data_IF_979016961522
#
_entry.id   IF_979016961522
#
_cell.length_a   1.000
_cell.length_b   1.000
_cell.length_c   1.000
_cell.angle_alpha   90.00
_cell.angle_beta   90.00
_cell.angle_gamma   90.00
#
_symmetry.space_group_name_H-M   'P 1'
#
loop_
_entity.id
_entity.type
_entity.pdbx_description
1 polymer ?
#
# COMPACT_ATOMS: atom_id res chain seq x y z
N UNK A 1 0.47 -19.73 -49.10
CA UNK A 1 -0.11 -18.23 -48.99
C UNK A 1 -1.31 -18.44 -50.00
N UNK A 2 -2.29 -17.99 -49.10
CA UNK A 2 -3.58 -17.68 -49.92
C UNK A 2 -3.70 -16.11 -50.06
N UNK A 3 -3.96 -15.22 -50.92
CA UNK A 3 -4.25 -13.75 -51.04
C UNK A 3 -5.88 -13.33 -50.37
N UNK A 4 -5.83 -12.96 -49.62
CA UNK A 4 -6.63 -11.75 -49.20
C UNK A 4 -7.20 -11.16 -49.66
N UNK A 5 -8.68 -10.75 -50.38
CA UNK A 5 -9.23 -9.37 -50.83
C UNK A 5 -9.38 -8.80 -50.04
N UNK A 6 -9.41 -7.54 -50.87
CA UNK A 6 -9.35 -5.56 -50.23
C UNK A 6 -10.39 -5.55 -49.45
N UNK A 7 -12.08 -6.53 -49.86
CA UNK A 7 -13.08 -5.31 -49.63
C UNK A 7 -14.48 -5.74 -48.54
N UNK A 8 -13.40 -6.26 -47.66
CA UNK A 8 -14.44 -6.52 -46.10
C UNK A 8 -15.04 -5.12 -45.37
N UNK A 9 -16.13 -4.53 -45.22
CA UNK A 9 -16.29 -3.71 -44.63
C UNK A 9 -16.61 -3.73 -43.34
N UNK A 10 -16.31 -2.43 -42.45
CA UNK A 10 -16.81 -3.02 -41.35
C UNK A 10 -18.24 -2.94 -40.83
N UNK A 11 -18.46 -3.97 -39.72
CA UNK A 11 -19.33 -4.00 -39.03
C UNK A 11 -20.31 -3.04 -38.00
N UNK A 12 -19.51 -2.12 -37.74
CA UNK A 12 -19.63 -0.93 -37.06
C UNK A 12 -20.30 -0.22 -37.57
N UNK A 13 -21.91 -0.16 -37.66
CA UNK A 13 -22.70 0.64 -37.48
C UNK A 13 -23.03 1.79 -36.39
N UNK A 14 -21.94 2.30 -36.18
CA UNK A 14 -21.98 3.19 -34.87
C UNK A 14 -21.36 4.39 -35.80
N UNK A 15 -21.92 5.49 -35.28
CA UNK A 15 -21.19 6.98 -35.50
C UNK A 15 -21.52 7.50 -37.32
N UNK A 16 -22.43 8.38 -37.40
CA UNK A 16 -22.64 9.00 -38.83
C UNK A 16 -21.80 9.59 -39.67
N UNK A 17 -20.62 9.55 -39.19
CA UNK A 17 -19.40 10.34 -39.16
C UNK A 17 -17.78 9.09 -39.52
N UNK A 18 -18.00 8.45 -40.09
CA UNK A 18 -16.51 7.38 -40.31
C UNK A 18 -16.26 7.61 -41.79
N UNK A 19 -15.22 8.07 -41.77
CA UNK A 19 -14.14 8.08 -43.37
C UNK A 19 -14.53 6.49 -43.71
N UNK A 20 -14.07 6.47 -44.84
CA UNK A 20 -13.98 5.16 -45.54
C UNK A 20 -12.65 4.76 -45.54
N UNK A 21 -12.15 4.66 -44.31
CA UNK A 21 -10.65 4.42 -44.52
C UNK A 21 -10.60 2.31 -44.07
N UNK A 22 -9.57 1.89 -44.72
CA UNK A 22 -9.33 0.46 -44.58
C UNK A 22 -8.72 0.05 -43.11
N UNK A 23 -9.47 -1.04 -42.84
CA UNK A 23 -9.26 -1.57 -41.31
C UNK A 23 -7.74 -1.45 -40.40
N UNK A 24 -6.86 -1.36 -41.38
CA UNK A 24 -5.62 -1.31 -40.72
C UNK A 24 -5.03 0.48 -40.12
N UNK A 25 -6.11 1.05 -40.80
CA UNK A 25 -5.95 2.30 -40.16
C UNK A 25 -6.75 2.97 -38.19
N UNK A 26 -7.26 1.83 -38.21
CA UNK A 26 -8.33 1.84 -37.11
C UNK A 26 -7.48 1.04 -35.80
N UNK A 27 -7.08 0.05 -36.20
CA UNK A 27 -6.57 -0.48 -35.02
C UNK A 27 -5.41 0.01 -34.49
N UNK A 28 -4.66 0.92 -35.25
CA UNK A 28 -3.73 1.87 -34.84
C UNK A 28 -4.35 3.04 -33.97
N UNK A 29 -5.32 3.17 -34.39
CA UNK A 29 -5.98 4.29 -32.75
C UNK A 29 -6.81 3.99 -31.65
N UNK A 30 -6.36 2.41 -31.55
CA UNK A 30 -6.14 2.66 -29.84
C UNK A 30 -5.95 3.33 -28.92
N UNK A 31 -5.69 4.73 -28.88
CA UNK A 31 -5.48 5.51 -27.78
C UNK A 31 -5.45 4.58 -26.66
N UNK A 32 -4.06 4.32 -25.80
CA UNK A 32 -4.42 3.63 -24.74
C UNK A 32 -3.72 5.29 -24.19
N UNK A 33 -4.37 6.18 -24.22
CA UNK A 33 -4.58 6.90 -22.92
C UNK A 33 -4.89 6.11 -21.70
N UNK A 34 -3.93 5.69 -21.39
CA UNK A 34 -3.95 5.51 -19.49
C UNK A 34 -3.27 6.27 -19.41
N UNK A 35 -3.84 7.97 -19.03
CA UNK A 35 -3.29 8.72 -18.38
C UNK A 35 -2.51 8.04 -16.94
N UNK A 36 -0.89 8.48 -17.07
CA UNK A 36 -0.05 7.49 -16.22
C UNK A 36 -0.70 7.41 -15.07
N UNK A 37 -1.16 6.25 -14.32
CA UNK A 37 -1.53 6.36 -12.78
C UNK A 37 -0.31 7.02 -11.95
N UNK A 38 -0.82 8.52 -11.38
CA UNK A 38 0.64 9.01 -10.77
C UNK A 38 1.26 7.98 -9.67
N UNK A 39 2.51 8.06 -9.88
CA UNK A 39 3.17 7.02 -9.27
C UNK A 39 3.43 7.16 -7.59
N UNK A 40 2.99 6.28 -7.05
CA UNK A 40 3.06 5.98 -5.48
C UNK A 40 4.15 5.57 -4.57
N UNK A 41 4.40 4.88 -3.35
CA UNK A 41 5.46 4.00 -3.13
C UNK A 41 4.74 2.52 -3.33
N UNK A 42 5.44 1.97 -3.23
CA UNK A 42 5.14 0.27 -3.28
C UNK A 42 5.51 -0.38 -1.93
N UNK A 43 5.00 -1.12 -1.61
CA UNK A 43 5.83 -1.59 -0.04
C UNK A 43 5.20 -3.55 -0.01
N UNK A 44 5.95 -3.68 -0.03
CA UNK A 44 5.93 -5.52 0.52
C UNK A 44 6.21 -6.20 1.39
N UNK A 45 5.83 -7.37 1.77
CA UNK A 45 7.20 -7.87 3.19
C UNK A 45 6.26 -9.70 3.38
N UNK A 46 6.92 -9.81 3.96
CA UNK A 46 6.99 -11.83 4.48
C UNK A 46 7.35 -11.42 5.66
N UNK A 47 6.53 -12.17 6.34
CA UNK A 47 6.84 -13.07 8.02
C UNK A 47 6.66 -14.81 7.74
N UNK A 48 7.83 -15.04 7.99
CA UNK A 48 7.93 -16.99 7.74
C UNK A 48 8.48 -17.16 8.71
N UNK A 49 7.66 -18.30 10.21
CA UNK A 49 8.00 -18.75 11.27
C UNK A 49 9.13 -19.92 10.70
N UNK A 50 9.37 -20.27 9.89
CA UNK A 50 10.53 -21.42 9.29
C UNK A 50 11.54 -21.00 9.12
N UNK A 51 12.22 -19.53 9.32
CA UNK A 51 13.46 -18.68 8.34
C UNK A 51 12.83 -18.84 6.94
N UNK A 52 12.07 -19.07 6.12
CA UNK A 52 12.33 -19.33 4.76
C UNK A 52 12.26 -17.79 3.85
N UNK A 53 12.25 -17.10 4.80
CA UNK A 53 12.09 -16.00 3.63
C UNK A 53 13.33 -15.68 2.90
N UNK A 54 13.22 -15.64 1.30
CA UNK A 54 14.35 -15.25 0.52
C UNK A 54 14.48 -14.18 0.16
N UNK A 55 15.84 -13.84 0.22
CA UNK A 55 15.87 -12.22 -0.58
C UNK A 55 15.83 -12.30 -1.80
N UNK A 56 15.74 -13.14 -2.92
CA UNK A 56 15.76 -13.42 -4.27
C UNK A 56 14.25 -12.84 -4.80
N UNK A 57 13.15 -14.07 -3.86
CA UNK A 57 12.24 -13.93 -4.08
C UNK A 57 11.83 -12.13 -3.40
N UNK A 58 12.04 -11.70 -2.04
CA UNK A 58 11.99 -10.65 -1.79
C UNK A 58 12.07 -9.32 -2.72
N UNK A 59 13.23 -9.35 -3.68
CA UNK A 59 13.54 -8.55 -4.46
C UNK A 59 12.76 -8.56 -5.78
N UNK A 60 12.23 -9.81 -5.78
CA UNK A 60 11.50 -10.09 -7.17
C UNK A 60 10.15 -9.82 -6.65
N UNK A 61 9.64 -9.54 -5.44
CA UNK A 61 8.17 -8.72 -5.05
C UNK A 61 8.50 -7.35 -5.11
N UNK A 62 9.62 -6.46 -4.59
CA UNK A 62 10.12 -5.07 -4.96
C UNK A 62 9.73 -4.78 -6.39
N UNK A 63 10.54 -5.68 -7.39
CA UNK A 63 10.54 -5.87 -8.65
C UNK A 63 8.81 -5.51 -9.62
N UNK A 64 8.26 -6.08 -8.85
CA UNK A 64 6.97 -6.12 -9.32
C UNK A 64 6.20 -4.68 -8.82
N UNK A 65 6.69 -4.36 -8.26
CA UNK A 65 5.71 -2.71 -7.71
C UNK A 65 6.96 -1.49 -7.94
N UNK A 66 7.59 -1.95 -9.04
CA UNK A 66 8.91 -0.25 -9.80
C UNK A 66 7.60 0.38 -10.35
N UNK A 67 6.64 0.25 -10.93
CA UNK A 67 6.09 1.42 -11.63
C UNK A 67 5.22 1.95 -11.03
N UNK A 68 5.12 1.62 -9.59
CA UNK A 68 4.40 2.12 -8.28
C UNK A 68 5.76 3.58 -8.00
N UNK A 69 6.91 2.94 -7.82
CA UNK A 69 7.86 3.72 -6.98
C UNK A 69 9.12 3.80 -8.21
N UNK A 70 9.46 4.52 -9.11
CA UNK A 70 10.42 4.57 -9.99
C UNK A 70 12.18 5.01 -9.47
N UNK A 71 12.03 5.80 -8.53
CA UNK A 71 13.18 6.23 -8.06
C UNK A 71 13.89 5.41 -6.89
N UNK A 72 13.98 5.14 -6.44
CA UNK A 72 14.55 4.42 -5.73
C UNK A 72 14.21 2.68 -4.88
N UNK A 73 14.65 2.05 -4.23
CA UNK A 73 14.22 0.87 -4.11
C UNK A 73 15.11 0.21 -2.53
N UNK A 74 15.09 -0.33 -1.73
CA UNK A 74 15.50 -1.45 -0.48
C UNK A 74 14.89 -2.30 -0.21
N UNK A 75 15.53 -3.21 0.53
CA UNK A 75 14.73 -4.01 1.36
C UNK A 75 15.87 -4.29 2.52
N UNK A 76 15.15 -4.61 3.56
CA UNK A 76 15.59 -5.09 5.00
C UNK A 76 15.08 -6.94 5.57
N UNK A 77 16.32 -7.45 5.88
CA UNK A 77 15.94 -8.63 6.33
C UNK A 77 16.15 -9.06 7.59
N UNK A 78 15.12 -10.07 8.43
CA UNK A 78 15.75 -9.99 9.45
C UNK A 78 15.53 -11.70 10.22
N UNK A 79 16.95 -12.12 10.49
CA UNK A 79 17.12 -13.75 11.43
C UNK A 79 16.63 -13.07 12.76
N UNK A 80 15.77 -14.00 13.16
CA UNK A 80 15.53 -13.96 14.43
C UNK A 80 15.92 -14.46 15.45
N UNK A 81 16.97 -13.34 16.60
CA UNK A 81 17.81 -14.00 17.34
C UNK A 81 18.88 -13.34 16.72
N UNK A 82 19.23 -12.58 15.71
CA UNK A 82 20.55 -12.43 15.34
C UNK A 82 20.74 -10.59 16.11
N UNK A 83 21.73 -10.09 15.94
CA UNK A 83 21.84 -8.67 16.69
C UNK A 83 21.08 -7.80 15.85
N UNK A 84 21.37 -7.60 14.65
CA UNK A 84 20.98 -6.48 14.09
C UNK A 84 19.98 -7.60 12.56
N UNK A 85 18.88 -7.01 12.32
CA UNK A 85 18.10 -6.80 10.97
C UNK A 85 19.67 -5.99 9.89
N UNK A 86 19.69 -6.63 8.68
CA UNK A 86 20.57 -6.54 7.30
C UNK A 86 20.05 -6.27 6.67
N UNK A 87 20.27 -4.63 5.92
CA UNK A 87 19.59 -3.98 4.89
C UNK A 87 20.55 -4.50 3.56
N UNK A 88 19.70 -5.08 2.27
CA UNK A 88 20.50 -6.07 1.74
C UNK A 88 20.45 -5.07 0.24
N UNK A 89 21.73 -5.31 0.08
CA UNK A 89 22.85 -4.38 -1.18
C UNK A 89 21.93 -5.29 -2.55
N UNK A 90 22.08 -3.93 -3.44
CA UNK A 90 22.30 -4.84 -4.59
C UNK A 90 22.96 -6.19 -4.95
N UNK A 91 22.51 -6.85 -5.60
CA UNK A 91 23.28 -7.95 -6.59
C UNK A 91 24.33 -9.06 -4.97
N UNK A 92 23.67 -8.29 -3.98
CA UNK A 92 24.27 -9.07 -2.65
C UNK A 92 23.90 -10.86 -2.39
N UNK A 93 24.53 -11.38 -2.06
CA UNK A 93 24.44 -12.99 -1.76
C UNK A 93 22.92 -13.31 -1.30
N UNK A 94 22.50 -14.49 -1.75
CA UNK A 94 21.08 -14.90 -0.91
C UNK A 94 21.34 -15.23 0.52
N UNK A 95 20.05 -14.92 1.51
CA UNK A 95 20.49 -14.18 3.25
C UNK A 95 19.81 -15.69 3.33
N UNK A 96 20.18 -16.47 4.33
CA UNK A 96 19.75 -17.66 4.87
C UNK A 96 19.22 -17.62 6.40
N UNK A 97 17.65 -18.06 6.65
CA UNK A 97 17.15 -18.13 7.75
C UNK A 97 16.69 -16.74 8.31
N UNK A 98 16.12 -16.12 7.02
CA UNK A 98 15.48 -14.70 7.52
C UNK A 98 13.98 -15.15 7.85
N UNK A 99 13.34 -14.68 9.18
CA UNK A 99 11.61 -14.70 9.24
C UNK A 99 11.47 -13.22 8.90
N UNK A 100 12.10 -12.57 8.39
CA UNK A 100 11.18 -10.90 7.96
C UNK A 100 11.98 -11.01 6.72
N UNK A 101 11.39 -10.21 5.71
CA UNK A 101 11.39 -9.66 4.61
C UNK A 101 10.88 -8.36 4.29
N UNK A 102 11.27 -7.37 4.48
CA UNK A 102 10.36 -5.87 3.69
C UNK A 102 11.11 -5.48 2.51
N UNK A 103 10.30 -5.03 1.46
CA UNK A 103 10.43 -4.89 0.31
C UNK A 103 9.95 -3.01 0.57
N UNK A 104 10.68 -2.05 -0.68
CA UNK A 104 9.82 -0.38 -0.90
C UNK A 104 10.16 -0.26 -2.14
N UNK A 105 9.35 -0.05 -2.89
CA UNK A 105 9.88 0.94 -3.99
C UNK A 105 8.97 2.26 -3.65
N UNK A 106 10.13 3.17 -3.83
CA UNK A 106 9.79 4.64 -3.42
C UNK A 106 9.67 5.53 -4.19
N UNK A 107 8.39 6.72 -4.69
CA UNK A 107 8.79 7.54 -5.17
C UNK A 107 8.72 8.51 -4.24
N UNK A 108 9.60 9.16 -4.25
CA UNK A 108 10.60 10.62 -4.12
C UNK A 108 9.73 11.88 -4.30
N UNK A 109 8.13 12.09 -3.07
CA UNK A 109 7.77 13.82 -2.99
C UNK A 109 8.67 14.40 -2.25
N UNK A 110 9.01 13.58 -1.20
CA UNK A 110 9.23 14.67 0.11
C UNK A 110 10.46 14.12 0.34
N UNK A 111 11.21 14.99 1.11
CA UNK A 111 13.01 15.06 1.04
C UNK A 111 13.81 13.49 0.45
N UNK A 112 13.60 14.20 -1.05
CA UNK A 112 13.74 13.08 -1.56
C UNK A 112 15.94 12.51 -1.34
N UNK A 113 16.55 13.38 -0.62
CA UNK A 113 17.64 12.96 0.24
C UNK A 113 17.81 12.39 1.26
N UNK A 114 16.83 12.04 1.94
CA UNK A 114 15.89 11.15 3.25
C UNK A 114 16.86 9.69 3.53
N UNK A 115 17.14 9.41 2.00
CA UNK A 115 17.94 7.32 2.41
C UNK A 115 16.69 6.89 1.87
N UNK A 116 17.15 5.36 1.29
CA UNK A 116 16.43 4.57 1.19
C UNK A 116 15.60 3.90 2.28
N UNK A 117 14.35 3.24 1.76
CA UNK A 117 12.80 2.61 2.85
C UNK A 117 13.45 1.36 2.40
N UNK A 118 13.13 0.38 3.42
CA UNK A 118 12.62 0.43 4.78
C UNK A 118 12.95 1.20 5.54
N UNK A 119 12.91 2.06 6.18
CA UNK A 119 13.51 3.20 6.79
C UNK A 119 13.22 2.36 8.61
N UNK A 120 15.23 2.47 9.31
CA UNK A 120 15.24 2.13 10.65
C UNK A 120 15.11 3.22 11.13
N UNK A 121 14.64 2.89 13.11
CA UNK A 121 14.52 3.97 14.15
C UNK A 121 16.47 3.77 14.26
N UNK A 122 16.62 4.89 15.39
CA UNK A 122 18.19 5.62 15.76
C UNK A 122 18.64 4.24 16.46
N UNK A 123 18.51 3.07 16.94
CA UNK A 123 19.15 1.63 17.31
C UNK A 123 18.57 0.75 16.64
N UNK A 124 18.15 0.58 15.15
CA UNK A 124 17.50 -0.18 14.57
C UNK A 124 16.95 -1.66 15.13
N UNK A 125 16.23 -1.71 15.92
CA UNK A 125 15.32 -2.14 17.01
C UNK A 125 13.97 -2.12 16.06
N UNK A 126 13.46 -1.53 15.12
CA UNK A 126 11.98 -1.18 14.28
C UNK A 126 12.13 -0.65 13.22
N UNK A 127 11.32 -1.37 11.89
CA UNK A 127 12.13 -0.91 10.90
C UNK A 127 10.79 -0.63 9.88
N UNK A 128 10.25 0.21 9.19
CA UNK A 128 9.17 0.52 8.93
C UNK A 128 9.01 0.43 6.96
N UNK A 129 7.98 -0.20 6.50
CA UNK A 129 7.59 0.26 4.91
C UNK A 129 6.97 1.74 4.86
N UNK A 130 6.73 2.27 3.74
CA UNK A 130 5.35 3.23 3.81
C UNK A 130 4.73 3.50 2.84
N UNK A 131 4.23 3.26 2.20
CA UNK A 131 3.22 4.01 1.16
C UNK A 131 2.43 4.99 1.86
N UNK A 132 2.15 6.45 1.21
CA UNK A 132 1.59 7.29 2.39
C UNK A 132 1.88 8.83 2.02
N UNK A 133 0.63 9.42 2.38
CA UNK A 133 1.42 11.02 3.06
C UNK A 133 0.36 11.03 4.54
N UNK A 134 1.27 11.81 5.27
CA UNK A 134 0.74 11.95 6.34
C UNK A 134 0.66 14.18 6.02
N UNK A 135 -0.47 14.40 6.08
CA UNK A 135 -1.07 15.65 6.69
C UNK A 135 -0.89 16.33 7.88
N UNK A 136 -0.70 15.50 8.73
CA UNK A 136 -0.65 16.11 10.24
C UNK A 136 0.86 16.35 10.33
N UNK A 137 1.77 16.18 9.68
CA UNK A 137 3.46 15.88 10.29
C UNK A 137 4.03 16.93 10.66
N UNK A 138 3.65 18.39 10.87
CA UNK A 138 4.15 19.36 11.72
C UNK A 138 3.36 19.32 12.69
N UNK A 139 2.51 19.30 13.02
CA UNK A 139 2.14 19.01 14.45
C UNK A 139 2.05 17.83 15.27
N UNK A 140 2.88 16.66 14.59
CA UNK A 140 3.13 15.37 15.33
C UNK A 140 4.20 15.59 15.71
N UNK A 141 5.53 15.80 14.53
CA UNK A 141 6.92 16.33 14.78
C UNK A 141 7.23 17.13 16.04
N UNK A 142 6.12 17.84 15.85
CA UNK A 142 6.06 18.94 17.19
C UNK A 142 5.37 18.40 18.70
N UNK A 143 4.60 17.58 18.42
CA UNK A 143 4.31 16.58 19.99
C UNK A 143 5.74 15.82 20.48
N UNK A 144 5.72 15.01 19.38
CA UNK A 144 6.93 14.41 19.39
C UNK A 144 8.63 14.80 19.58
N UNK A 145 8.58 16.05 19.24
CA UNK A 145 9.75 16.66 19.76
C UNK A 145 9.87 16.78 21.19
N UNK A 146 8.39 17.41 21.75
CA UNK A 146 8.85 17.38 22.73
C UNK A 146 8.68 16.31 24.03
N UNK A 147 8.23 15.02 23.62
CA UNK A 147 9.00 13.92 24.37
C UNK A 147 10.01 13.14 24.41
N UNK A 148 10.67 14.10 23.50
CA UNK A 148 12.74 13.57 23.51
C UNK A 148 12.75 13.14 22.05
N UNK A 149 12.01 12.84 20.94
CA UNK A 149 12.14 12.16 19.83
C UNK A 149 12.91 13.29 19.16
N UNK A 150 14.22 12.28 18.50
CA UNK A 150 14.78 13.28 17.02
C UNK A 150 14.50 12.65 16.39
N UNK A 151 14.88 13.71 14.81
CA UNK A 151 14.34 13.77 13.75
C UNK A 151 15.68 13.28 12.64
N UNK A 152 15.88 12.78 11.57
CA UNK A 152 17.20 13.07 11.00
C UNK A 152 16.73 13.12 9.44
N UNK A 153 15.75 13.45 9.45
CA UNK A 153 14.98 13.63 8.03
C UNK A 153 13.77 14.58 7.75
N UNK A 154 13.22 15.10 6.90
CA UNK A 154 12.08 16.02 6.99
C UNK A 154 10.73 14.83 6.60
N UNK A 155 10.96 13.78 6.37
CA UNK A 155 9.78 12.92 5.43
C UNK A 155 8.84 12.64 6.70
N UNK A 156 7.35 12.02 6.22
CA UNK A 156 6.28 11.98 7.21
C UNK A 156 6.67 9.95 7.76
N UNK A 157 7.33 9.58 6.80
CA UNK A 157 7.66 8.16 7.30
C UNK A 157 8.28 8.13 8.39
N UNK A 158 9.77 9.01 8.51
CA UNK A 158 10.01 9.19 10.19
C UNK A 158 8.83 9.21 11.01
N UNK A 159 8.41 10.08 11.08
CA UNK A 159 7.09 10.72 11.70
C UNK A 159 6.16 9.54 12.14
N UNK A 160 5.72 8.89 10.91
CA UNK A 160 4.83 7.69 11.12
C UNK A 160 6.01 6.39 12.19
N UNK A 161 6.98 6.74 12.01
CA UNK A 161 8.16 5.61 12.70
C UNK A 161 8.12 6.25 14.01
N UNK A 162 8.02 7.34 14.41
CA UNK A 162 8.48 8.00 15.44
C UNK A 162 7.18 7.98 16.64
N UNK A 163 5.91 7.87 15.48
CA UNK A 163 4.64 7.97 16.58
C UNK A 163 4.22 6.32 16.99
N UNK A 164 4.79 5.40 16.22
CA UNK A 164 5.14 4.13 16.56
C UNK A 164 5.99 3.80 17.41
N UNK A 165 6.92 4.21 17.52
CA UNK A 165 7.38 4.17 18.74
C UNK A 165 7.02 4.46 20.32
N UNK A 166 6.51 5.53 20.25
CA UNK A 166 5.85 6.33 21.23
C UNK A 166 4.59 5.82 21.58
N UNK A 167 3.79 5.50 20.91
CA UNK A 167 2.10 4.90 21.14
C UNK A 167 2.14 3.61 20.72
N UNK A 168 3.23 2.88 19.87
CA UNK A 168 2.74 1.29 19.52
C UNK A 168 1.73 1.43 18.63
N UNK A 169 1.23 0.43 18.42
CA UNK A 169 0.04 0.16 17.14
C UNK A 169 -1.19 1.54 17.42
N UNK A 170 -1.12 2.09 18.49
CA UNK A 170 -1.86 3.41 18.76
C UNK A 170 -1.69 4.22 18.14
N UNK A 171 -0.57 4.65 17.59
CA UNK A 171 -0.13 5.66 17.11
C UNK A 171 -1.76 6.08 15.66
N UNK A 172 -2.08 5.11 15.27
CA UNK A 172 -3.17 5.54 13.99
C UNK A 172 -4.30 5.81 14.30
N UNK A 173 -4.31 6.01 15.67
CA UNK A 173 -5.13 7.61 16.37
C UNK A 173 -5.17 8.84 15.86
N UNK A 174 -3.58 8.65 15.97
CA UNK A 174 -3.07 10.00 15.94
C UNK A 174 -2.61 10.22 14.26
N UNK A 175 -2.61 9.70 13.34
CA UNK A 175 -2.40 10.26 12.03
C UNK A 175 -3.73 10.34 11.05
N UNK A 176 -2.96 11.22 10.28
CA UNK A 176 -4.45 11.74 9.31
C UNK A 176 -3.62 12.18 8.00
N UNK A 177 -3.91 11.45 7.37
CA UNK A 177 -3.64 11.04 5.88
C UNK A 177 -4.25 10.18 5.46
N UNK A 178 -3.61 9.88 4.16
CA UNK A 178 -3.69 8.64 3.34
C UNK A 178 -2.64 7.47 3.42
N UNK A 179 -2.26 6.12 3.39
CA UNK A 179 -1.32 5.76 4.34
C UNK A 179 -1.67 4.18 4.07
N UNK A 180 -0.42 3.27 3.81
CA UNK A 180 -0.21 1.69 4.31
C UNK A 180 1.20 1.64 4.42
N UNK A 181 1.44 1.22 5.78
CA UNK A 181 2.37 0.72 6.52
C UNK A 181 2.92 -0.64 6.65
N UNK A 182 3.72 -1.12 7.12
CA UNK A 182 4.28 -1.94 8.06
C UNK A 182 5.38 -1.67 8.45
N UNK A 183 5.55 -1.82 10.22
CA UNK A 183 6.43 -1.77 11.42
C UNK A 183 6.40 -3.12 11.77
N UNK A 184 8.06 -3.68 11.95
CA UNK A 184 8.76 -4.59 12.39
C UNK A 184 9.48 -4.07 13.32
N UNK A 185 8.85 -4.66 14.53
CA UNK A 185 9.30 -4.43 15.86
C UNK A 185 10.15 -5.70 16.35
N UNK A 186 12.24 -6.00 16.16
CA UNK A 186 12.60 -7.29 16.17
C UNK A 186 12.58 -7.46 17.69
N UNK A 187 12.57 -6.36 18.65
CA UNK A 187 12.40 -6.69 20.22
C UNK A 187 11.51 -7.63 20.64
N UNK A 188 10.29 -7.29 20.00
CA UNK A 188 8.77 -7.84 20.19
C UNK A 188 8.60 -9.46 19.06
N UNK A 189 9.61 -9.24 18.31
CA UNK A 189 9.38 -10.25 16.86
C UNK A 189 7.77 -10.81 16.69
N UNK A 190 7.50 -8.70 16.03
CA UNK A 190 5.95 -8.29 15.70
C UNK A 190 5.87 -7.87 14.73
N UNK A 191 5.20 -7.67 13.75
CA UNK A 191 4.49 -6.80 12.31
C UNK A 191 3.56 -6.48 12.51
N UNK A 192 3.41 -5.51 12.30
CA UNK A 192 2.07 -5.01 12.30
C UNK A 192 2.14 -4.15 10.65
N UNK A 193 1.05 -4.35 9.86
CA UNK A 193 0.52 -4.09 8.64
C UNK A 193 -0.49 -3.11 8.78
N UNK A 194 -1.05 -1.67 8.59
CA UNK A 194 -1.57 -0.80 8.92
C UNK A 194 -2.22 0.11 7.31
N UNK A 195 -3.75 0.12 7.00
CA UNK A 195 -4.56 0.47 6.03
C UNK A 195 -5.23 1.93 6.48
N UNK A 196 -5.23 2.77 6.31
CA UNK A 196 -5.91 3.70 6.36
C UNK A 196 -7.17 3.90 6.57
N UNK A 197 -8.06 5.12 6.94
CA UNK A 197 -9.42 5.09 7.34
C UNK A 197 -9.91 4.37 6.55
N UNK A 198 -9.99 5.34 5.21
CA UNK A 198 -11.15 4.96 4.25
C UNK A 198 -10.14 4.27 2.98
N UNK A 199 -9.27 3.49 2.77
CA UNK A 199 -8.58 2.49 2.65
C UNK A 199 -7.88 3.20 1.13
N UNK A 200 -7.22 4.46 1.61
CA UNK A 200 -6.68 4.90 -0.35
C UNK A 200 -5.97 4.30 -0.30
N UNK A 201 -4.88 3.87 0.49
CA UNK A 201 -3.59 3.21 0.14
C UNK A 201 -4.18 1.56 -0.06
N UNK A 202 -3.96 0.52 -0.65
CA UNK A 202 -4.37 -0.64 -1.46
C UNK A 202 -3.55 -1.61 -0.05
N UNK A 203 -3.58 -2.44 0.87
CA UNK A 203 -2.75 -3.43 1.08
C UNK A 203 -3.17 -4.75 0.89
N UNK A 204 -3.23 -5.74 0.11
CA UNK A 204 -3.06 -7.19 0.18
C UNK A 204 -2.63 -7.95 0.66
N UNK A 205 -2.99 -9.05 1.29
CA UNK A 205 -2.94 -10.32 1.88
C UNK A 205 -2.83 -11.27 1.93
N UNK A 206 -1.49 -12.23 1.91
CA UNK A 206 -1.90 -13.32 1.72
C UNK A 206 -1.33 -14.21 2.91
N UNK A 207 -1.85 -15.34 3.21
CA UNK A 207 -1.53 -16.59 4.43
C UNK A 207 -1.68 -17.86 4.34
N UNK A 208 -0.62 -17.90 4.93
CA UNK A 208 -0.65 -20.15 5.12
C UNK A 208 -0.06 -19.79 6.83
N UNK A 209 -0.57 -21.58 6.97
CA UNK A 209 -0.10 -21.15 8.25
C UNK A 209 1.13 -21.11 8.80
N UNK A 210 2.14 -20.74 8.81
CA UNK A 210 3.95 -20.93 8.94
C UNK A 210 3.82 -19.26 8.22
N UNK A 211 3.42 -18.61 7.57
CA UNK A 211 3.79 -17.32 6.28
C UNK A 211 2.09 -16.70 6.70
N UNK A 212 3.03 -15.45 6.75
CA UNK A 212 1.92 -13.63 5.72
C UNK A 212 2.87 -13.17 5.13
N UNK A 213 2.34 -12.81 4.00
CA UNK A 213 2.82 -11.70 3.02
C UNK A 213 1.74 -10.56 2.95
N UNK A 214 2.22 -9.39 2.79
CA UNK A 214 1.67 -8.54 2.38
C UNK A 214 2.04 -7.65 1.44
N UNK A 215 1.53 -6.71 0.83
CA UNK A 215 1.99 -6.38 -0.22
C UNK A 215 0.98 -4.78 -1.01
N UNK A 216 1.34 -4.02 -1.78
CA UNK A 216 0.40 -2.71 -2.17
C UNK A 216 -0.48 -3.45 -3.38
N UNK A 217 -0.20 -4.48 -4.06
CA UNK A 217 -0.41 -5.16 -4.99
C UNK A 217 -0.34 -6.62 -5.19
N UNK A 218 -1.05 -7.42 -5.71
CA UNK A 218 -1.21 -8.95 -5.58
C UNK A 218 -0.08 -9.20 -6.70
N UNK A 219 -0.20 -8.45 -7.35
CA UNK A 219 1.06 -9.63 -8.40
C UNK A 219 2.15 -9.54 -7.49
N UNK A 220 2.48 -8.62 -7.01
CA UNK A 220 3.67 -8.67 -5.65
C UNK A 220 4.04 -10.27 -5.29
N UNK A 221 2.99 -11.26 -4.92
CA UNK A 221 2.58 -12.15 -4.61
C UNK A 221 3.11 -13.26 -5.42
N UNK A 222 3.13 -13.15 -6.88
CA UNK A 222 3.53 -14.08 -8.02
C UNK A 222 5.20 -14.73 -7.75
N UNK A 223 5.70 -14.01 -6.65
CA UNK A 223 7.36 -13.88 -6.72
C UNK A 223 7.33 -14.79 -5.21
N UNK A 224 6.44 -15.22 -5.08
CA UNK A 224 6.26 -16.00 -3.58
C UNK A 224 6.15 -17.60 -3.52
N UNK A 225 7.08 -18.85 -3.40
CA UNK A 225 6.67 -19.89 -2.89
C UNK A 225 5.87 -20.00 -2.13
N UNK A 226 4.80 -21.25 -2.58
CA UNK A 226 3.92 -21.72 -1.88
C UNK A 226 2.39 -21.12 -2.05
N UNK A 227 2.30 -19.95 -3.08
CA UNK A 227 1.45 -19.42 -3.53
C UNK A 227 1.20 -19.29 -5.20
N UNK A 228 0.03 -19.54 -5.74
CA UNK A 228 -0.43 -19.39 -7.06
C UNK A 228 -1.57 -18.74 -7.57
N UNK A 229 -1.63 -18.17 -8.54
CA UNK A 229 -2.34 -17.18 -9.35
C UNK A 229 -3.67 -18.28 -9.63
N UNK A 230 -4.74 -18.80 -8.73
CA UNK A 230 -5.80 -19.67 -8.81
C UNK A 230 -6.82 -18.49 -8.99
N UNK A 231 -7.86 -18.61 -9.68
CA UNK A 231 -8.86 -17.44 -10.16
C UNK A 231 -9.61 -18.20 -8.50
N UNK A 232 -10.35 -17.19 -8.16
CA UNK A 232 -11.58 -17.25 -6.82
C UNK A 232 -13.09 -18.09 -8.17
N UNK A 233 -13.44 -18.59 -8.24
CA UNK A 233 -14.86 -18.75 -9.03
C UNK A 233 -15.97 -17.96 -8.60
N UNK A 234 -16.01 -17.75 -6.98
CA UNK A 234 -17.43 -16.81 -7.21
C UNK A 234 -16.95 -15.45 -6.76
N UNK A 235 -15.75 -15.07 -7.02
CA UNK A 235 -15.32 -13.40 -6.91
C UNK A 235 -15.44 -13.05 -8.45
N UNK A 236 -15.19 -13.93 -8.95
CA UNK A 236 -15.13 -13.68 -11.20
C UNK A 236 -16.50 -13.42 -10.70
N UNK A 237 -17.49 -14.49 -10.76
CA UNK A 237 -18.69 -14.68 -11.26
C UNK A 237 -19.09 -13.11 -10.45
N UNK A 238 -18.91 -12.67 -9.51
CA UNK A 238 -19.36 -11.54 -8.52
C UNK A 238 -19.33 -10.33 -10.13
N UNK A 239 -17.68 -10.58 -9.99
CA UNK A 239 -16.70 -9.05 -10.69
C UNK A 239 -17.41 -9.17 -12.14
N UNK A 240 -18.16 -10.53 -12.78
CA UNK A 240 -18.48 -10.38 -14.01
C UNK A 240 -19.67 -9.46 -14.15
N UNK A 241 -20.70 -10.12 -12.86
CA UNK A 241 -21.92 -9.71 -13.12
C UNK A 241 -22.09 -8.23 -12.37
N UNK A 242 -21.04 -7.70 -11.27
CA UNK A 242 -21.70 -6.51 -11.25
C UNK A 242 -20.43 -5.45 -11.69
N UNK A 243 -19.52 -6.03 -12.61
CA UNK A 243 -17.98 -4.81 -12.84
C UNK A 243 -17.36 -4.67 -11.80
N UNK A 244 -17.86 -4.87 -10.39
CA UNK A 244 -17.05 -4.71 -9.34
C UNK A 244 -16.64 -5.96 -8.00
N UNK A 245 -15.46 -5.79 -7.21
CA UNK A 245 -15.96 -6.37 -6.25
C UNK A 245 -15.83 -6.15 -5.15
N UNK A 246 -16.97 -6.85 -4.42
CA UNK A 246 -17.94 -6.40 -2.89
C UNK A 246 -16.59 -6.79 -1.79
N UNK A 247 -16.46 -5.78 -0.61
CA UNK A 247 -15.34 -6.41 0.36
C UNK A 247 -14.16 -6.36 0.26
N UNK A 248 -13.78 -7.25 0.70
CA UNK A 248 -12.23 -7.24 1.15
C UNK A 248 -11.57 -8.73 0.21
N UNK A 249 -12.64 -9.41 -0.70
CA UNK A 249 -12.17 -10.25 -1.28
C UNK A 249 -11.46 -9.44 -2.87
N UNK A 250 -10.69 -10.98 -3.66
CA UNK A 250 -10.01 -10.42 -4.71
C UNK A 250 -10.41 -11.59 -5.59
N UNK A 251 -10.21 -11.18 -7.14
CA UNK A 251 -10.41 -12.30 -8.17
C UNK A 251 -9.71 -13.25 -8.10
N UNK A 252 -8.52 -13.06 -6.81
CA UNK A 252 -7.19 -14.42 -6.63
C UNK A 252 -7.86 -15.19 -5.54
N UNK A 253 -8.03 -16.30 -5.58
CA UNK A 253 -7.62 -17.24 -4.26
C UNK A 253 -6.86 -17.38 -3.35
N UNK A 254 -7.01 -16.99 -1.55
CA UNK A 254 -6.35 -17.01 -0.78
C UNK A 254 -5.65 -15.81 -0.59
N UNK A 255 -6.09 -15.08 -1.43
CA UNK A 255 -5.36 -13.19 -1.36
C UNK A 255 -6.78 -12.72 -1.30
N UNK A 256 -6.57 -11.59 -0.09
CA UNK A 256 -7.54 -10.41 -0.48
C UNK A 256 -6.86 -9.38 0.25
N UNK A 257 -7.91 -8.36 0.23
CA UNK A 257 -7.24 -6.96 0.62
C UNK A 257 -7.28 -6.76 2.56
N UNK A 258 -6.48 -5.93 2.79
CA UNK A 258 -6.97 -5.50 4.11
C UNK A 258 -7.68 -4.46 4.59
N UNK A 259 -8.77 -4.77 5.32
CA UNK A 259 -10.32 -3.65 5.43
C UNK A 259 -9.45 -2.32 5.79
N UNK A 260 -10.35 -1.23 5.41
CA UNK A 260 -10.52 -0.06 5.30
C UNK A 260 -10.50 0.24 7.37
N UNK A 261 -9.59 1.21 7.64
CA UNK A 261 -9.24 1.53 9.12
C UNK A 261 -8.72 0.31 9.72
N UNK A 262 -8.48 -1.09 9.43
CA UNK A 262 -7.90 -1.91 10.09
C UNK A 262 -6.44 -1.96 10.08
N UNK A 263 -5.54 -2.92 11.17
CA UNK A 263 -4.20 -3.49 10.98
C UNK A 263 -4.45 -4.85 11.34
N UNK A 264 -3.06 -5.80 11.01
CA UNK A 264 -2.47 -6.93 11.62
C UNK A 264 -1.65 -6.82 12.14
N UNK A 265 -1.56 -7.55 13.55
CA UNK A 265 -0.55 -7.87 13.92
C UNK A 265 -0.18 -9.17 13.95
N UNK A 266 0.82 -9.39 13.39
CA UNK A 266 1.43 -11.31 13.18
C UNK A 266 2.75 -11.42 14.46
N UNK A 267 2.81 -12.32 14.42
CA UNK A 267 3.69 -13.10 15.26
C UNK A 267 4.00 -14.22 14.98
N UNK A 268 5.46 -15.13 14.90
CA UNK A 268 5.86 -16.46 15.41
C UNK A 268 5.51 -17.00 16.20
N UNK A 269 4.05 -18.23 16.56
CA UNK A 269 4.42 -19.23 17.56
C UNK A 269 4.70 -20.37 17.65
N UNK A 270 5.64 -20.92 17.47
CA UNK A 270 6.35 -22.45 16.89
C UNK A 270 6.62 -22.26 15.52
N UNK A 271 5.90 -23.36 14.97
CA UNK A 271 6.09 -23.04 13.21
C UNK A 271 4.75 -22.55 12.76
N UNK A 272 4.36 -21.56 13.29
CA UNK A 272 2.99 -20.79 12.63
C UNK A 272 3.21 -19.12 13.11
N UNK A 273 2.85 -18.92 12.09
CA UNK A 273 1.98 -17.24 12.08
C UNK A 273 1.09 -17.11 12.49
N UNK A 274 1.05 -16.44 13.38
CA UNK A 274 -0.36 -16.03 14.10
C UNK A 274 -0.79 -14.35 14.14
N UNK A 275 -1.80 -14.57 13.04
CA UNK A 275 -2.24 -12.92 12.98
C UNK A 275 -3.65 -12.77 14.36
N UNK A 276 -3.55 -11.18 14.32
CA UNK A 276 -4.85 -10.51 14.98
C UNK A 276 -5.33 -9.59 14.16
N UNK A 277 -6.12 -9.25 13.35
CA UNK A 277 -6.81 -8.31 12.94
C UNK A 277 -7.68 -7.53 14.08
N UNK A 278 -7.72 -6.06 13.55
CA UNK A 278 -8.37 -5.14 14.89
C UNK A 278 -8.51 -3.65 13.64
N UNK A 279 -9.97 -3.19 13.90
CA UNK A 279 -10.73 -2.25 13.32
C UNK A 279 -10.16 -1.07 14.53
N UNK A 280 -9.69 0.21 13.66
CA UNK A 280 -9.06 1.33 14.31
C UNK A 280 -10.12 2.27 14.32
N UNK A 281 -10.82 2.60 13.15
CA UNK A 281 -11.51 3.69 12.62
C UNK A 281 -12.84 2.66 11.78
N UNK A 282 -13.68 3.45 12.32
CA UNK A 282 -15.05 3.32 11.45
C UNK A 282 -16.37 4.92 11.60
N UNK A 283 -16.78 4.73 10.21
CA UNK A 283 -17.91 5.61 10.56
C UNK A 283 -18.81 4.85 11.53
N UNK A 284 -19.16 5.43 12.52
CA UNK A 284 -20.46 5.44 13.63
C UNK A 284 -21.75 6.11 13.24
N UNK A 285 -22.83 5.41 13.58
CA UNK A 285 -23.82 6.14 13.28
C UNK A 285 -24.11 7.43 14.24
N UNK A 286 -23.34 7.75 15.32
CA UNK A 286 -23.47 8.83 15.55
C UNK A 286 -22.39 9.95 15.28
N UNK A 287 -21.87 9.72 14.25
CA UNK A 287 -20.97 10.74 14.02
C UNK A 287 -22.23 11.14 12.46
N UNK A 288 -23.34 10.67 12.17
CA UNK A 288 -24.63 11.16 11.06
C UNK A 288 -25.28 12.13 12.35
N UNK A 289 -25.72 13.26 11.61
CA UNK A 289 -25.85 14.38 12.10
C UNK A 289 -27.73 13.27 13.03
N UNK A 290 -28.25 13.49 13.99
CA UNK A 290 -29.14 13.20 14.93
C UNK A 290 -29.81 13.78 13.90
N UNK A 291 -31.25 13.30 13.10
CA UNK A 291 -32.38 13.61 12.34
C UNK A 291 -33.23 14.51 13.21
N UNK A 292 -32.55 14.84 14.43
CA UNK A 292 -33.72 16.19 14.82
C UNK A 292 -33.12 17.18 15.46
N UNK A 293 -31.83 17.30 14.87
CA UNK A 293 -31.71 18.70 15.37
C UNK A 293 -32.06 19.25 13.79
N UNK A 294 -32.84 20.94 14.50
CA UNK A 294 -33.60 21.48 13.40
C UNK A 294 -32.53 21.36 12.01
N UNK A 295 -32.68 21.65 11.30
CA UNK A 295 -32.11 21.58 9.84
C UNK A 295 -31.49 22.28 9.74
N UNK A 296 -29.79 22.74 9.88
CA UNK A 296 -28.82 23.31 9.75
C UNK A 296 -29.81 24.52 8.46
N UNK A 297 -29.49 25.93 8.44
CA UNK A 297 -29.75 26.76 7.42
C UNK A 297 -28.83 26.42 6.08
N UNK A 298 -29.22 25.53 5.10
CA UNK A 298 -28.23 24.87 3.82
C UNK A 298 -27.67 26.37 3.21
N UNK A 299 -27.51 26.60 3.96
CA UNK A 299 -26.10 28.05 3.72
C UNK A 299 -24.96 27.97 4.43
N UNK A 300 -25.20 27.62 5.94
CA UNK A 300 -24.42 27.66 6.91
C UNK A 300 -23.56 26.43 6.33
N UNK A 301 -24.23 24.78 6.10
CA UNK A 301 -24.04 24.13 5.65
C UNK A 301 -22.66 23.91 4.46
N UNK A 302 -23.34 24.64 3.59
CA UNK A 302 -22.86 25.07 2.44
C UNK A 302 -21.25 25.95 2.67
N UNK A 303 -21.50 26.70 3.59
CA UNK A 303 -20.23 27.20 4.22
C UNK A 303 -18.93 26.74 4.88
N UNK A 304 -19.84 25.44 5.78
CA UNK A 304 -18.52 24.68 6.95
C UNK A 304 -18.33 24.08 5.41
N UNK A 305 -19.28 23.09 4.43
CA UNK A 305 -18.84 22.30 3.38
C UNK A 305 -17.43 22.81 2.70
N UNK A 306 -17.44 23.87 2.28
CA UNK A 306 -16.93 25.13 1.32
C UNK A 306 -15.42 25.25 2.24
N UNK A 307 -15.35 25.74 3.61
CA UNK A 307 -14.30 25.47 4.45
C UNK A 307 -13.26 24.72 4.61
N UNK A 308 -14.76 23.58 4.69
CA UNK A 308 -13.76 22.11 5.25
C UNK A 308 -12.58 21.82 4.12
N UNK A 309 -13.55 21.99 2.57
CA UNK A 309 -12.87 21.17 1.89
C UNK A 309 -11.67 21.96 1.15
N UNK A 310 -11.56 23.42 1.82
CA UNK A 310 -10.82 24.42 0.73
C UNK A 310 -9.61 24.14 2.49
N UNK A 311 -9.91 23.96 3.10
CA UNK A 311 -8.79 23.53 4.49
C UNK A 311 -8.28 22.04 4.14
N UNK A 312 -8.76 21.30 3.58
CA UNK A 312 -8.31 20.04 3.25
C UNK A 312 -7.80 19.96 1.68
N UNK A 313 -7.89 20.91 0.60
CA UNK A 313 -7.09 20.83 -0.44
C UNK A 313 -5.93 21.75 0.08
N UNK A 314 -6.01 22.76 1.00
CA UNK A 314 -4.82 23.24 1.19
C UNK A 314 -3.60 22.22 2.15
N UNK A 315 -4.03 21.29 2.98
CA UNK A 315 -3.61 20.06 3.55
C UNK A 315 -2.81 19.43 3.00
N UNK A 316 -3.59 18.81 1.32
CA UNK A 316 -2.42 17.96 0.33
C UNK A 316 -1.98 18.77 -0.63
N UNK A 317 -1.82 19.81 -0.21
CA UNK A 317 -0.93 20.71 -1.54
C UNK A 317 1.09 20.55 -0.90
N UNK A 318 1.12 19.80 -0.06
CA UNK A 318 2.80 19.71 0.65
C UNK A 318 3.61 18.69 0.04
N UNK A 319 4.05 19.13 -1.60
CA UNK A 319 5.02 18.35 -2.13
C UNK A 319 6.40 19.03 -1.96
N UNK A 320 7.20 18.75 -2.18
CA UNK A 320 8.74 18.95 -2.68
C UNK A 320 9.00 19.40 -4.24
N UNK A 321 7.63 18.48 -4.79
CA UNK A 321 8.12 18.02 -6.25
C UNK A 321 6.94 18.84 -7.32
N UNK A 322 7.01 19.39 -8.48
CA UNK A 322 6.26 20.23 -9.20
C UNK A 322 5.08 19.01 -9.52
#
# INVERSE_FOLDING_TARGET
MPSVSPTARCPCRCIRSCPTEPWSACATRSGSTSEPTEPVCGIAGVLDADGRVDTVSLAAMGHLLEHRGPDDHGLVVDVLGAATAIAVEDGAAPIGGAHLGLAHRRLSIIDPDAGPQPMANDDGSRYITYNGELYNTAELRTWLRARGHRFRTATDTEVVLRAHEELGVRAVDALEGMFAYAVWDRRRGELVVVRDRVGVKPVYLWSSPSRLAFASEVKAFLALDGWRAAADPLHVVEYLTFQNTFGTRTLFSEVRLLEPGHFVVARIRGDRVVTSEHRYWEITADALPAPDRGRPDARDEGEEVRRTFEAVVGSQLVADVP
#
